data_IF_289711210132
#
_entry.id   IF_289711210132
#
_cell.length_a   1.000
_cell.length_b   1.000
_cell.length_c   1.000
_cell.angle_alpha   90.00
_cell.angle_beta   90.00
_cell.angle_gamma   90.00
#
_symmetry.space_group_name_H-M   'P 1'
#
loop_
_entity.id
_entity.type
_entity.pdbx_description
1 polymer ?
#
# COMPACT_ATOMS: atom_id res chain seq x y z
N UNK A 1 -10.74 18.64 -10.02
CA UNK A 1 -10.40 17.09 -10.35
C UNK A 1 -10.28 16.63 -8.96
N UNK A 2 -10.66 14.85 -8.90
CA UNK A 2 -10.67 14.23 -7.69
C UNK A 2 -9.79 13.21 -7.98
N UNK A 3 -8.72 12.95 -7.17
CA UNK A 3 -8.02 11.68 -7.18
C UNK A 3 -7.73 11.18 -5.87
N UNK A 4 -8.61 9.93 -6.18
CA UNK A 4 -8.04 8.27 -5.16
C UNK A 4 -6.80 7.92 -5.55
N UNK A 5 -6.16 7.75 -4.43
CA UNK A 5 -4.94 7.48 -4.16
C UNK A 5 -4.93 6.04 -3.53
N UNK A 6 -3.92 5.16 -4.44
CA UNK A 6 -3.81 4.32 -3.56
C UNK A 6 -2.45 3.97 -2.76
N UNK A 7 -2.24 3.24 -1.50
CA UNK A 7 -1.39 3.10 -0.50
C UNK A 7 -0.20 3.23 -1.05
N UNK A 8 0.30 2.68 -2.66
CA UNK A 8 1.68 3.12 -2.91
C UNK A 8 2.09 4.21 -2.98
N UNK A 9 1.28 5.11 -3.31
CA UNK A 9 1.55 6.44 -3.85
C UNK A 9 2.20 6.87 -2.25
N UNK A 10 1.19 6.81 -1.33
CA UNK A 10 1.79 7.24 0.29
C UNK A 10 2.98 6.51 0.16
N UNK A 11 3.28 5.48 0.27
CA UNK A 11 4.72 4.72 0.36
C UNK A 11 6.18 5.29 -0.13
N UNK A 12 5.61 5.47 -1.51
CA UNK A 12 6.78 5.80 -2.69
C UNK A 12 7.06 7.94 -2.13
N UNK A 13 6.07 8.68 -1.95
CA UNK A 13 6.25 9.46 -1.57
C UNK A 13 6.88 9.80 -0.29
N UNK A 14 6.83 8.98 0.70
CA UNK A 14 7.41 8.86 2.00
C UNK A 14 9.13 8.11 2.10
N UNK A 15 8.95 7.96 0.58
CA UNK A 15 10.43 7.34 0.56
C UNK A 15 10.35 5.52 0.56
N UNK A 16 9.57 5.17 0.67
CA UNK A 16 9.21 3.56 0.88
C UNK A 16 9.00 2.92 -0.32
N UNK A 17 9.95 2.33 -0.88
CA UNK A 17 10.18 1.61 -2.13
C UNK A 17 11.06 1.45 -2.91
N UNK A 18 11.36 0.43 -3.58
CA UNK A 18 12.33 0.10 -4.11
C UNK A 18 13.62 0.49 -5.74
N UNK A 19 12.45 1.16 -6.55
CA UNK A 19 12.64 1.98 -7.40
C UNK A 19 12.93 3.31 -7.49
N UNK A 20 13.77 4.30 -6.90
CA UNK A 20 13.95 5.65 -6.94
C UNK A 20 13.03 6.62 -8.02
N UNK A 21 12.68 6.41 -9.10
CA UNK A 21 12.24 6.74 -9.78
C UNK A 21 10.81 6.89 -9.59
N UNK A 22 10.56 5.73 -8.75
CA UNK A 22 8.72 6.04 -8.28
C UNK A 22 8.75 6.93 -7.18
N UNK A 23 9.77 6.90 -6.47
CA UNK A 23 10.09 7.82 -5.49
C UNK A 23 9.67 9.28 -5.93
N UNK A 24 10.65 9.77 -6.65
CA UNK A 24 11.18 10.77 -7.79
C UNK A 24 9.93 11.18 -8.14
N UNK A 25 9.24 10.22 -8.70
CA UNK A 25 7.74 10.78 -9.75
C UNK A 25 6.51 10.91 -8.24
N UNK A 26 6.48 10.04 -7.33
CA UNK A 26 5.39 10.65 -6.46
C UNK A 26 5.33 11.81 -5.81
N UNK A 27 6.84 11.90 -5.35
CA UNK A 27 7.10 13.49 -4.77
C UNK A 27 6.66 14.56 -5.96
N UNK A 28 7.25 14.17 -6.66
CA UNK A 28 6.76 15.52 -7.91
C UNK A 28 5.28 15.68 -8.23
N UNK A 29 4.70 14.46 -8.17
CA UNK A 29 3.06 14.64 -8.70
C UNK A 29 1.85 14.62 -7.25
N UNK A 30 2.68 14.76 -5.78
CA UNK A 30 2.21 14.73 -4.68
C UNK A 30 2.36 16.64 -4.43
N UNK A 31 3.34 16.98 -4.64
CA UNK A 31 3.70 18.63 -4.69
C UNK A 31 3.09 19.18 -5.88
N UNK A 32 3.04 18.60 -6.49
CA UNK A 32 2.15 19.41 -8.10
C UNK A 32 0.99 19.28 -8.05
N UNK A 33 0.38 18.98 -6.86
CA UNK A 33 -1.17 18.84 -6.57
C UNK A 33 -1.93 20.02 -7.05
N UNK A 34 -1.57 21.19 -7.13
CA UNK A 34 -2.64 22.08 -7.54
C UNK A 34 -3.38 22.54 -6.84
N UNK A 35 -4.89 22.24 -7.46
CA UNK A 35 -6.50 22.79 -6.82
C UNK A 35 -7.18 21.29 -6.85
N UNK A 36 -6.66 20.26 -7.55
CA UNK A 36 -6.60 18.40 -7.24
C UNK A 36 -7.03 18.48 -6.01
N UNK A 37 -8.00 17.35 -5.60
CA UNK A 37 -8.53 16.59 -4.51
C UNK A 37 -7.88 15.35 -4.53
N UNK A 38 -7.45 15.09 -3.04
CA UNK A 38 -6.62 13.84 -3.14
C UNK A 38 -7.37 13.15 -2.17
N UNK A 39 -8.38 12.11 -2.80
CA UNK A 39 -9.18 11.19 -1.44
C UNK A 39 -8.27 10.41 -1.34
N UNK A 40 -8.56 9.87 0.44
CA UNK A 40 -8.32 8.66 0.65
C UNK A 40 -9.35 7.80 1.00
N UNK A 41 -9.35 6.34 1.11
CA UNK A 41 -10.11 5.39 1.75
C UNK A 41 -10.06 5.29 2.88
N UNK A 42 -11.04 5.17 3.85
CA UNK A 42 -10.85 4.98 5.51
C UNK A 42 -9.89 3.57 5.47
N UNK A 43 -9.97 2.30 4.61
CA UNK A 43 -9.90 0.90 4.96
C UNK A 43 -7.83 1.22 4.50
N UNK A 44 -7.47 2.32 3.79
CA UNK A 44 -5.89 2.79 3.68
C UNK A 44 -5.42 3.11 4.87
N UNK A 45 -5.88 3.77 5.20
CA UNK A 45 -6.15 4.90 6.74
C UNK A 45 -5.84 3.93 8.21
N UNK A 46 -6.92 3.41 8.23
CA UNK A 46 -7.32 2.47 9.23
C UNK A 46 -7.07 1.19 9.38
N UNK A 47 -6.73 0.45 8.41
CA UNK A 47 -5.90 -1.08 8.36
C UNK A 47 -5.19 -0.85 7.59
N UNK A 48 -4.61 -0.51 6.66
CA UNK A 48 -3.64 -1.17 5.39
C UNK A 48 -2.51 -0.46 6.16
N UNK A 49 -2.39 0.88 5.89
CA UNK A 49 -1.28 1.35 6.33
C UNK A 49 -0.45 0.80 7.88
N UNK A 50 -1.32 0.66 9.31
CA UNK A 50 -1.10 0.21 10.17
C UNK A 50 -1.22 -1.37 10.21
N UNK A 51 -1.53 -1.92 9.61
CA UNK A 51 -1.09 -3.39 9.17
C UNK A 51 1.41 -3.71 8.52
N UNK A 52 0.82 -2.72 7.58
CA UNK A 52 1.89 -2.15 6.58
C UNK A 52 3.37 -2.18 7.62
N UNK A 53 2.95 -0.90 8.55
CA UNK A 53 3.68 -0.36 9.22
C UNK A 53 4.35 -1.57 10.52
N UNK A 54 2.85 -2.08 11.20
CA UNK A 54 3.68 -3.38 11.99
C UNK A 54 4.31 -4.02 11.52
N UNK A 55 4.17 -4.64 10.29
CA UNK A 55 5.23 -5.63 9.61
C UNK A 55 6.95 -5.31 9.16
N UNK A 56 6.89 -3.62 9.25
CA UNK A 56 8.01 -3.32 9.12
C UNK A 56 9.26 -3.19 10.56
N UNK A 57 7.93 -2.83 11.34
CA UNK A 57 8.60 -3.45 12.70
C UNK A 57 9.12 -4.67 13.42
N UNK A 58 7.81 -5.52 12.73
CA UNK A 58 8.64 -6.91 12.82
C UNK A 58 9.51 -7.42 12.11
N UNK A 59 9.54 -7.04 10.67
CA UNK A 59 11.20 -7.22 10.15
C UNK A 59 12.46 -7.02 10.41
N UNK A 60 12.16 -5.34 11.13
CA UNK A 60 13.51 -4.31 11.93
C UNK A 60 13.63 -5.73 13.06
N UNK A 61 12.84 -6.03 13.71
CA UNK A 61 13.19 -7.06 15.12
C UNK A 61 13.66 -8.06 14.79
N UNK A 62 13.52 -8.79 13.61
CA UNK A 62 13.80 -10.17 13.11
C UNK A 62 15.23 -10.04 12.78
N UNK A 63 15.73 -8.91 11.82
CA UNK A 63 17.05 -8.45 11.46
C UNK A 63 18.04 -8.30 12.71
N UNK A 64 17.31 -7.40 13.92
CA UNK A 64 18.14 -7.49 14.88
C UNK A 64 18.53 -8.24 15.79
N UNK A 65 17.41 -9.40 15.78
CA UNK A 65 17.74 -10.50 16.27
C UNK A 65 18.80 -11.49 15.72
N UNK A 66 18.76 -11.52 14.69
CA UNK A 66 20.13 -12.50 13.87
C UNK A 66 21.62 -11.83 13.54
N UNK A 67 21.27 -10.16 13.92
CA UNK A 67 22.57 -9.89 13.52
C UNK A 67 23.28 -9.57 15.14
N UNK A 68 22.34 -9.66 16.24
CA UNK A 68 23.42 -9.55 17.49
C UNK A 68 23.19 -11.05 18.15
N UNK A 69 22.44 -12.02 18.07
CA UNK A 69 22.58 -13.56 18.44
C UNK A 69 22.52 -14.36 17.47
N UNK A 70 23.95 -14.75 17.47
CA UNK A 70 24.37 -16.07 16.65
C UNK A 70 23.75 -17.29 16.75
N UNK A 71 22.72 -17.64 17.78
CA UNK A 71 22.09 -19.10 18.14
C UNK A 71 20.78 -18.43 18.03
N UNK A 72 20.19 -17.51 17.60
CA UNK A 72 18.71 -17.24 17.54
C UNK A 72 18.66 -18.04 15.57
N UNK A 73 17.51 -18.74 16.04
CA UNK A 73 17.17 -19.69 14.62
C UNK A 73 16.23 -18.51 14.61
N UNK A 74 16.14 -18.51 12.69
CA UNK A 74 15.56 -17.56 12.01
C UNK A 74 14.20 -17.54 12.12
N UNK A 75 13.47 -16.58 11.85
CA UNK A 75 11.84 -17.29 11.61
C UNK A 75 11.18 -17.91 12.63
N UNK A 76 11.55 -17.82 14.09
CA UNK A 76 11.22 -18.89 14.65
C UNK A 76 10.05 -18.07 16.02
N UNK A 77 10.22 -16.78 15.69
CA UNK A 77 9.09 -16.14 16.96
C UNK A 77 7.57 -16.33 16.02
N UNK A 78 6.88 -16.06 17.09
CA UNK A 78 5.01 -16.34 16.35
C UNK A 78 4.89 -14.61 15.30
N UNK A 79 5.97 -13.49 15.92
CA UNK A 79 5.51 -12.36 15.05
C UNK A 79 6.05 -12.55 13.92
N UNK A 80 7.18 -13.20 13.13
CA UNK A 80 7.73 -13.70 12.21
C UNK A 80 7.36 -14.28 11.36
N UNK A 81 6.13 -15.27 11.82
CA UNK A 81 5.05 -15.94 10.69
C UNK A 81 4.36 -14.77 9.87
N UNK A 82 4.34 -13.73 10.61
CA UNK A 82 2.97 -12.69 9.48
C UNK A 82 4.25 -11.52 8.45
N UNK A 83 5.42 -12.29 8.30
CA UNK A 83 6.39 -12.45 7.59
C UNK A 83 5.70 -12.57 6.06
N UNK A 84 6.21 -12.43 4.84
CA UNK A 84 5.84 -12.91 3.57
C UNK A 84 7.25 -13.27 2.80
N UNK A 85 7.23 -14.02 1.88
CA UNK A 85 8.61 -14.44 1.77
C UNK A 85 9.41 -13.95 0.73
N UNK A 86 8.75 -12.55 0.24
CA UNK A 86 9.43 -10.82 0.12
C UNK A 86 10.21 -10.46 1.25
N UNK A 87 9.62 -10.46 2.33
CA UNK A 87 10.70 -9.88 3.64
C UNK A 87 11.73 -10.54 4.23
N UNK A 88 11.69 -11.97 4.01
CA UNK A 88 12.25 -12.68 4.33
C UNK A 88 13.68 -12.95 3.59
N UNK A 89 13.54 -12.75 1.98
CA UNK A 89 14.37 -12.36 1.06
C UNK A 89 15.30 -11.22 1.13
N UNK A 90 14.35 -10.00 1.47
CA UNK A 90 15.02 -8.44 1.94
C UNK A 90 14.94 -9.10 3.26
N UNK A 91 15.40 -9.30 4.15
CA UNK A 91 16.21 -9.61 5.62
C UNK A 91 17.70 -10.51 4.83
N UNK A 92 17.51 -11.13 4.65
CA UNK A 92 18.52 -11.83 4.12
C UNK A 92 19.04 -11.50 3.22
N UNK A 93 19.09 -10.64 2.10
CA UNK A 93 19.93 -9.63 1.65
C UNK A 93 20.74 -8.29 2.53
N UNK A 94 19.14 -7.89 3.46
CA UNK A 94 20.12 -6.99 4.30
C UNK A 94 21.46 -7.41 5.47
N UNK A 95 21.08 -8.84 5.69
CA UNK A 95 21.98 -9.17 7.14
C UNK A 95 23.05 -9.19 6.29
N UNK A 96 23.72 -9.81 4.82
CA UNK A 96 24.35 -10.20 4.10
C UNK A 96 25.13 -8.66 4.21
N UNK A 97 24.81 -8.23 3.43
CA UNK A 97 25.21 -6.47 4.09
C UNK A 97 26.03 -5.86 5.47
N UNK A 98 24.56 -5.68 6.60
CA UNK A 98 25.26 -5.68 7.53
C UNK A 98 26.56 -6.61 8.07
N UNK A 99 26.93 -8.11 7.78
CA UNK A 99 27.89 -8.46 8.19
C UNK A 99 28.84 -8.39 7.22
N UNK A 100 28.87 -7.20 6.50
CA UNK A 100 30.65 -6.54 5.37
C UNK A 100 30.87 -5.60 6.15
N UNK A 101 30.14 -4.69 7.14
CA UNK A 101 30.12 -3.56 8.12
C UNK A 101 31.11 -3.71 9.22
N UNK A 102 32.03 -3.04 9.19
CA UNK A 102 33.08 -3.45 10.17
C UNK A 102 32.49 -2.42 11.70
N UNK A 103 31.78 -1.95 11.52
CA UNK A 103 30.52 -1.34 12.70
C UNK A 103 29.28 -0.98 12.56
N UNK A 104 28.20 -2.07 12.92
CA UNK A 104 27.16 -2.28 12.64
C UNK A 104 25.93 -1.39 13.50
N UNK A 105 26.80 -0.73 14.81
CA UNK A 105 25.97 -0.04 15.78
C UNK A 105 25.35 1.01 15.47
N UNK A 106 26.26 1.93 14.37
CA UNK A 106 25.91 2.91 13.88
C UNK A 106 24.33 3.08 12.82
N UNK A 107 24.26 1.44 11.71
CA UNK A 107 23.64 1.51 10.60
C UNK A 107 22.40 0.83 11.85
N UNK A 108 22.80 0.22 12.54
CA UNK A 108 21.24 -0.36 13.44
C UNK A 108 20.58 0.94 13.78
N UNK A 109 21.22 1.69 15.17
CA UNK A 109 20.57 3.03 15.05
C UNK A 109 19.88 3.71 14.11
N UNK A 110 20.66 4.11 13.10
CA UNK A 110 19.65 4.68 11.63
C UNK A 110 18.79 3.42 11.30
N UNK A 111 18.63 2.52 11.32
CA UNK A 111 17.69 2.24 10.88
C UNK A 111 16.44 1.87 11.60
N UNK A 112 16.93 1.97 13.16
CA UNK A 112 15.81 1.79 13.80
C UNK A 112 14.83 3.02 14.32
N UNK A 113 15.93 4.31 14.52
CA UNK A 113 15.10 5.68 13.47
C UNK A 113 14.14 5.67 12.14
N UNK A 114 14.92 5.35 11.08
CA UNK A 114 14.07 5.32 9.66
C UNK A 114 12.99 4.82 10.24
N UNK A 115 12.69 3.43 11.09
CA UNK A 115 11.26 2.62 11.18
C UNK A 115 10.20 3.52 11.79
N UNK A 116 10.98 4.23 12.66
CA UNK A 116 9.91 5.28 13.97
C UNK A 116 9.77 6.26 13.08
N UNK A 117 10.26 6.90 12.47
CA UNK A 117 10.41 8.04 11.18
C UNK A 117 9.26 7.59 9.91
N UNK A 118 9.63 6.78 9.53
CA UNK A 118 8.34 5.76 8.18
C UNK A 118 6.55 6.45 9.16
N UNK A 119 6.35 5.81 9.99
CA UNK A 119 4.43 6.21 11.15
C UNK A 119 4.58 7.62 11.02
N UNK A 120 5.43 8.48 11.61
CA UNK A 120 5.25 10.00 11.96
C UNK A 120 5.06 10.65 9.99
N UNK A 121 6.31 10.21 8.84
CA UNK A 121 6.16 10.72 7.57
C UNK A 121 4.69 10.37 7.12
N UNK A 122 3.96 8.93 7.16
CA UNK A 122 2.97 9.01 6.63
C UNK A 122 1.90 9.66 7.30
N UNK A 123 2.05 10.13 8.40
CA UNK A 123 0.81 10.68 9.26
C UNK A 123 0.50 12.07 8.93
N UNK A 124 2.07 12.67 8.68
CA UNK A 124 2.18 13.85 8.22
C UNK A 124 1.38 13.69 6.87
N UNK A 125 2.14 12.82 6.25
CA UNK A 125 1.25 12.92 4.32
C UNK A 125 -0.02 12.57 4.05
N UNK A 126 -0.86 12.28 5.28
CA UNK A 126 -1.84 11.93 5.47
C UNK A 126 -2.99 13.34 6.01
N UNK A 127 -1.98 14.26 6.95
CA UNK A 127 -2.82 15.29 7.71
C UNK A 127 -2.37 16.07 6.63
N UNK A 128 -1.95 16.33 5.82
CA UNK A 128 -1.10 17.65 5.02
C UNK A 128 -1.30 17.54 3.59
N UNK A 129 -1.84 16.40 3.25
CA UNK A 129 -1.89 16.14 1.58
C UNK A 129 -3.19 15.29 0.66
N UNK A 130 -3.59 14.99 1.98
CA UNK A 130 -5.39 14.33 2.13
C UNK A 130 -6.31 15.35 2.71
N UNK A 131 -7.02 15.78 1.31
CA UNK A 131 -8.21 16.67 1.65
C UNK A 131 -9.43 15.77 2.18
N UNK A 132 -9.64 14.89 1.94
CA UNK A 132 -10.62 14.05 2.24
C UNK A 132 -10.54 12.48 2.32
N UNK A 133 -11.06 11.47 3.47
CA UNK A 133 -11.28 10.10 3.53
C UNK A 133 -12.42 10.19 2.98
N UNK A 134 -12.71 8.92 2.38
CA UNK A 134 -13.74 8.27 1.70
C UNK A 134 -14.52 6.74 2.08
N UNK A 135 -15.60 6.61 2.25
CA UNK A 135 -16.44 5.38 2.21
C UNK A 135 -15.64 4.81 3.70
N UNK A 136 -16.69 5.29 4.88
CA UNK A 136 -15.91 4.45 6.02
C UNK A 136 -16.03 2.92 6.06
N UNK A 137 -15.05 1.97 6.44
CA UNK A 137 -14.95 0.35 6.23
C UNK A 137 -16.17 -0.04 6.47
N UNK A 138 -16.94 -0.13 7.54
CA UNK A 138 -18.49 -0.72 7.58
C UNK A 138 -19.32 -0.52 6.83
N UNK A 139 -19.39 0.64 5.58
CA UNK A 139 -19.73 1.24 4.44
C UNK A 139 -19.25 0.76 3.32
N UNK A 140 -18.35 -0.17 3.27
CA UNK A 140 -18.09 -0.42 1.83
C UNK A 140 -18.86 -1.67 1.37
N UNK A 141 -19.24 -1.64 0.54
CA UNK A 141 -20.51 -2.66 -0.38
C UNK A 141 -19.80 -4.06 -0.55
N UNK A 142 -20.73 -4.92 0.19
CA UNK A 142 -20.02 -6.17 0.56
C UNK A 142 -19.93 -7.02 -0.58
N UNK A 143 -21.19 -6.69 -1.55
CA UNK A 143 -21.14 -7.05 -2.81
C UNK A 143 -20.47 -6.90 -3.91
N UNK A 144 -19.94 -5.34 -4.30
CA UNK A 144 -19.36 -5.15 -4.77
C UNK A 144 -17.95 -5.28 -4.70
N UNK A 145 -17.42 -5.31 -3.54
CA UNK A 145 -16.03 -6.38 -2.94
C UNK A 145 -15.94 -7.51 -2.84
N UNK A 146 -16.97 -8.44 -2.99
CA UNK A 146 -17.00 -10.23 -2.94
C UNK A 146 -16.86 -10.10 -4.63
N UNK A 147 -17.29 -9.01 -5.36
CA UNK A 147 -17.10 -9.66 -6.87
C UNK A 147 -15.50 -9.12 -6.99
N UNK A 148 -15.07 -8.09 -7.00
CA UNK A 148 -13.63 -7.83 -7.02
C UNK A 148 -12.57 -8.85 -6.30
N UNK A 149 -12.93 -9.31 -5.56
CA UNK A 149 -12.45 -10.13 -4.82
C UNK A 149 -11.92 -11.55 -5.39
N UNK A 150 -13.34 -12.12 -6.02
CA UNK A 150 -13.19 -13.10 -6.54
C UNK A 150 -12.45 -12.89 -7.84
N UNK A 151 -12.29 -12.09 -8.81
CA UNK A 151 -11.57 -11.89 -9.94
C UNK A 151 -10.27 -11.47 -9.88
N UNK A 152 -9.95 -10.92 -8.56
CA UNK A 152 -8.41 -10.73 -8.30
C UNK A 152 -7.91 -11.99 -7.83
N UNK A 153 -8.47 -12.93 -7.25
CA UNK A 153 -7.54 -14.35 -7.24
C UNK A 153 -7.92 -15.57 -8.02
N UNK A 154 -8.69 -14.88 -9.24
CA UNK A 154 -8.36 -16.32 -10.13
C UNK A 154 -7.34 -16.41 -10.61
N UNK A 155 -7.21 -17.61 -10.23
CA UNK A 155 -5.78 -18.22 -10.11
C UNK A 155 -4.82 -17.95 -9.69
N UNK A 156 -4.74 -16.89 -8.58
CA UNK A 156 -3.75 -17.03 -7.22
C UNK A 156 -4.11 -17.46 -5.90
N UNK A 157 -3.18 -17.98 -5.30
CA UNK A 157 -3.40 -18.43 -3.67
C UNK A 157 -3.12 -17.37 -2.94
N UNK A 158 -2.79 -16.09 -3.39
CA UNK A 158 -2.76 -15.00 -2.41
C UNK A 158 -3.59 -14.05 -2.34
N UNK A 159 -4.60 -14.14 -1.27
CA UNK A 159 -5.84 -13.60 -1.18
C UNK A 159 -5.68 -12.01 -0.75
N UNK A 160 -6.39 -11.20 -2.05
CA UNK A 160 -5.98 -10.14 -2.14
C UNK A 160 -7.35 -8.79 -2.22
N UNK A 161 -7.79 -9.21 -0.50
CA UNK A 161 -9.07 -8.71 -0.01
C UNK A 161 -8.80 -7.25 -0.01
N UNK A 162 -7.33 -6.72 0.16
CA UNK A 162 -7.14 -5.62 0.52
C UNK A 162 -7.60 -4.87 -0.35
N UNK A 163 -6.83 -5.09 -1.54
CA UNK A 163 -7.34 -4.07 -2.76
C UNK A 163 -8.37 -4.58 -3.44
N UNK A 164 -9.37 -5.45 -3.14
CA UNK A 164 -10.75 -5.70 -2.87
C UNK A 164 -11.74 -4.53 -2.44
N UNK A 165 -11.36 -4.15 -1.45
CA UNK A 165 -11.44 -3.03 -0.24
C UNK A 165 -11.51 -1.72 -0.76
N UNK A 166 -10.20 -1.47 -1.06
CA UNK A 166 -10.10 -0.35 -1.80
C UNK A 166 -10.51 -0.15 -3.03
N UNK A 167 -10.27 -0.56 -4.20
CA UNK A 167 -11.38 -0.92 -5.47
C UNK A 167 -12.63 -0.42 -5.27
N UNK A 168 -13.14 -1.48 -4.26
CA UNK A 168 -14.77 -1.20 -3.99
C UNK A 168 -15.03 0.32 -3.40
N UNK A 169 -14.20 0.85 -2.75
CA UNK A 169 -15.01 2.40 -2.00
C UNK A 169 -14.34 3.21 -3.08
N UNK A 170 -13.04 3.20 -3.85
CA UNK A 170 -13.01 3.53 -5.31
C UNK A 170 -13.84 4.04 -6.39
N UNK A 171 -14.65 2.73 -6.60
CA UNK A 171 -15.87 2.83 -7.27
C UNK A 171 -17.20 3.44 -6.45
N UNK A 172 -17.24 3.47 -5.39
CA UNK A 172 -18.38 3.71 -4.28
C UNK A 172 -17.89 5.32 -4.63
N UNK A 173 -17.42 5.89 -4.04
CA UNK A 173 -17.04 7.09 -3.83
C UNK A 173 -17.09 7.65 -5.51
N UNK A 174 -16.56 7.19 -6.31
CA UNK A 174 -16.78 7.69 -8.25
C UNK A 174 -18.48 7.70 -8.13
N UNK A 175 -19.30 6.58 -7.96
CA UNK A 175 -20.71 7.20 -8.11
C UNK A 175 -21.16 8.09 -7.25
N UNK A 176 -20.53 8.81 -6.28
CA UNK A 176 -21.21 10.00 -5.68
C UNK A 176 -20.93 10.88 -6.60
N UNK A 177 -19.77 11.38 -6.75
CA UNK A 177 -18.75 12.11 -7.22
C UNK A 177 -17.06 11.60 -8.53
N UNK A 178 -17.39 12.09 -9.69
CA UNK A 178 -16.55 11.30 -10.41
C UNK A 178 -15.22 11.57 -10.28
N UNK A 179 -14.21 10.46 -10.07
CA UNK A 179 -12.87 10.65 -9.89
C UNK A 179 -11.91 9.79 -10.97
N UNK A 180 -10.41 10.38 -10.54
CA UNK A 180 -9.29 9.14 -11.11
C UNK A 180 -8.79 8.42 -10.45
N UNK A 181 -8.69 7.26 -10.19
CA UNK A 181 -8.22 6.41 -9.64
C UNK A 181 -6.44 6.66 -9.45
N UNK A 182 -5.14 6.94 -8.85
CA UNK A 182 -3.74 7.18 -9.06
C UNK A 182 -2.90 6.01 -8.56
N UNK A 183 -2.25 5.02 -9.06
CA UNK A 183 -1.76 4.07 -8.40
C UNK A 183 -0.04 3.76 -9.54
N UNK A 184 0.66 3.18 -8.55
CA UNK A 184 1.60 2.38 -9.28
C UNK A 184 1.73 1.36 -9.51
N UNK A 185 0.81 0.51 -9.10
CA UNK A 185 0.03 -0.69 -9.29
C UNK A 185 -0.59 -0.96 -10.59
N UNK A 186 0.29 -2.44 -11.67
CA UNK A 186 -0.36 -2.16 -12.57
C UNK A 186 -1.13 -3.45 -12.53
N UNK A 187 -0.57 -4.28 -11.99
CA UNK A 187 -1.08 -5.83 -11.11
C UNK A 187 -2.21 -5.90 -10.58
N UNK A 188 -2.18 -5.69 -9.56
CA UNK A 188 -3.72 -5.49 -9.36
C UNK A 188 -4.56 -4.23 -9.30
N UNK A 189 -4.54 -3.08 -10.34
CA UNK A 189 -5.05 -2.18 -10.95
C UNK A 189 -5.26 -2.07 -12.09
N UNK A 190 -5.84 -3.17 -12.68
CA UNK A 190 -6.25 -3.00 -14.76
C UNK A 190 -7.41 -2.48 -14.97
N UNK A 191 -7.64 -2.19 -16.11
CA UNK A 191 -8.99 -1.90 -16.48
C UNK A 191 -9.12 -2.86 -17.28
N UNK A 192 -8.97 -4.12 -17.59
CA UNK A 192 -9.87 -5.05 -17.30
C UNK A 192 -10.59 -5.93 -16.36
N UNK A 193 -9.95 -5.82 -14.91
CA UNK A 193 -11.02 -5.86 -13.74
C UNK A 193 -12.09 -4.81 -13.89
N UNK A 194 -11.77 -3.82 -13.55
CA UNK A 194 -12.96 -2.94 -13.29
C UNK A 194 -13.91 -2.95 -14.75
N UNK A 195 -13.57 -3.74 -16.45
CA UNK A 195 -14.39 -3.91 -17.59
C UNK A 195 -15.13 -5.10 -16.36
N UNK A 196 -14.58 -6.31 -15.89
CA UNK A 196 -15.52 -7.20 -15.85
C UNK A 196 -15.74 -7.17 -14.37
N UNK A 197 -15.97 -6.41 -13.46
CA UNK A 197 -16.99 -5.60 -12.48
C UNK A 197 -18.55 -4.70 -13.23
N UNK A 198 -18.43 -4.36 -14.58
CA UNK A 198 -19.01 -3.81 -15.25
C UNK A 198 -19.92 -4.71 -15.79
N UNK A 199 -19.28 -5.93 -16.02
CA UNK A 199 -20.18 -7.02 -17.20
C UNK A 199 -21.29 -7.68 -15.85
N UNK A 200 -20.88 -7.67 -14.71
CA UNK A 200 -22.22 -8.68 -13.87
C UNK A 200 -23.02 -7.35 -13.87
N UNK A 201 -24.54 -7.93 -14.17
CA UNK A 201 -25.49 -6.68 -14.76
C UNK A 201 -26.07 -6.15 -13.26
N UNK A 202 -26.02 -6.58 -11.68
CA UNK A 202 -26.41 -6.03 -10.47
C UNK A 202 -25.52 -4.83 -10.36
N UNK A 203 -24.15 -4.95 -10.39
CA UNK A 203 -23.34 -4.09 -10.07
C UNK A 203 -23.37 -3.42 -11.31
N UNK A 204 -23.49 -3.42 -12.57
CA UNK A 204 -23.57 -2.17 -13.32
C UNK A 204 -24.28 -1.41 -13.53
N UNK A 205 -25.60 -2.02 -12.83
CA UNK A 205 -27.03 -1.09 -12.63
C UNK A 205 -26.58 -0.01 -11.27
N UNK A 206 -26.30 -0.71 -10.34
CA UNK A 206 -25.52 0.30 -9.34
C UNK A 206 -24.81 1.31 -9.06
N UNK A 207 -24.05 0.93 -10.02
CA UNK A 207 -22.25 1.55 -10.77
C UNK A 207 -22.11 1.46 -11.87
N UNK A 208 -23.07 2.28 -12.74
CA UNK A 208 -23.59 2.50 -13.90
C UNK A 208 -21.69 3.45 -14.83
N UNK A 209 -21.29 3.90 -13.96
CA UNK A 209 -19.57 4.74 -14.08
C UNK A 209 -18.83 3.99 -13.89
N UNK A 210 -17.52 3.69 -14.04
CA UNK A 210 -16.03 3.38 -13.39
C UNK A 210 -15.11 4.55 -13.13
N UNK A 211 -14.33 4.44 -12.00
CA UNK A 211 -13.16 5.32 -12.49
C UNK A 211 -12.34 5.06 -13.36
N UNK A 212 -11.63 6.56 -14.04
CA UNK A 212 -10.16 6.07 -14.77
C UNK A 212 -9.45 5.86 -13.88
N UNK A 213 -8.68 4.95 -14.37
CA UNK A 213 -6.84 4.67 -13.88
C UNK A 213 -6.33 5.24 -14.58
N UNK A 214 -5.35 6.40 -13.57
CA UNK A 214 -3.70 6.48 -14.37
C UNK A 214 -2.50 5.91 -13.34
N UNK A 215 -2.08 5.55 -14.14
CA UNK A 215 -0.38 4.77 -13.97
C UNK A 215 0.38 5.82 -13.67
N UNK A 216 1.11 6.15 -12.03
CA UNK A 216 2.18 6.76 -12.14
C UNK A 216 3.67 6.85 -12.78
N UNK A 217 3.35 5.73 -13.43
CA UNK A 217 4.51 5.39 -14.48
C UNK A 217 4.21 6.14 -15.57
N UNK A 218 2.94 6.65 -16.16
CA UNK A 218 2.64 6.77 -17.09
C UNK A 218 2.44 8.37 -16.94
N UNK A 219 2.33 9.39 -15.56
CA UNK A 219 2.36 10.49 -15.18
C UNK A 219 3.48 11.68 -15.52
#
# INVERSE_FOLDING_TARGET
MRWFLDMCIILYYVGEGDKEIFIKKSRHFVDEKGQKEFLLCHYIKDENLPRWIDRQKILFRELIKQINDKNYLPYSSEESKRLYERDRKKIIKLITLFRSFSDNKKIIKNFERAVQEIEVRINIFIKEKIDKLVIPVSDIDFELKSHIFTFLNLGSSIKNDSDAKTIASAIQENNNQNLTIITADKSDWNKELLQEVHNHYNLKKKYPKLPNINYLQDL
#
